data_IF_657678470401
#
_entry.id   IF_657678470401
#
_cell.length_a   1.000
_cell.length_b   1.000
_cell.length_c   1.000
_cell.angle_alpha   90.00
_cell.angle_beta   90.00
_cell.angle_gamma   90.00
#
_symmetry.space_group_name_H-M   'P 1'
#
loop_
_entity.id
_entity.type
_entity.pdbx_description
1 polymer ?
#
# COMPACT_ATOMS: atom_id res chain seq x y z
N UNK A 1 -2.92 -23.42 17.23
CA UNK A 1 -2.79 -24.44 15.84
C UNK A 1 -2.15 -23.51 15.26
N UNK A 2 -1.02 -24.92 13.96
CA UNK A 2 -0.28 -23.54 12.87
C UNK A 2 -1.45 -22.85 12.10
N UNK A 3 -1.24 -21.57 12.01
CA UNK A 3 -1.68 -21.18 10.16
C UNK A 3 -1.71 -21.68 9.46
N UNK A 4 -2.08 -22.93 7.99
CA UNK A 4 -1.62 -22.64 6.91
C UNK A 4 -1.54 -21.31 6.24
N UNK A 5 0.28 -21.62 6.06
CA UNK A 5 1.09 -20.58 5.54
C UNK A 5 0.29 -20.45 4.20
N UNK A 6 0.38 -21.18 3.45
CA UNK A 6 -0.29 -21.00 2.19
C UNK A 6 -1.66 -20.11 1.49
N UNK A 7 -2.82 -20.22 3.06
CA UNK A 7 -3.94 -20.08 3.00
C UNK A 7 -3.90 -18.49 3.47
N UNK A 8 -2.73 -18.10 4.25
CA UNK A 8 -2.85 -16.61 4.59
C UNK A 8 -1.71 -16.03 3.41
N UNK A 9 -0.86 -16.42 2.71
CA UNK A 9 -0.03 -15.89 1.40
C UNK A 9 -1.48 -15.79 0.43
N UNK A 10 -2.54 -16.41 0.35
CA UNK A 10 -3.73 -16.67 -1.01
C UNK A 10 -4.52 -15.38 0.01
N UNK A 11 -4.37 -15.06 1.09
CA UNK A 11 -5.41 -14.09 1.81
C UNK A 11 -4.45 -12.73 1.59
N UNK A 12 -3.57 -12.68 1.34
CA UNK A 12 -2.63 -11.42 1.42
C UNK A 12 -2.62 -11.17 -0.24
N UNK A 13 -3.10 -12.04 -1.16
CA UNK A 13 -3.15 -11.99 -2.54
C UNK A 13 -4.39 -10.81 -2.93
N UNK A 14 -5.56 -11.87 -1.73
CA UNK A 14 -6.99 -10.98 -2.52
C UNK A 14 -7.18 -9.87 -1.43
N UNK A 15 -6.71 -9.94 -0.50
CA UNK A 15 -6.65 -8.24 0.21
C UNK A 15 -5.15 -7.35 -0.96
N UNK A 16 -4.52 -7.29 -1.52
CA UNK A 16 -4.00 -7.18 -2.82
C UNK A 16 -4.98 -6.52 -3.98
N UNK A 17 -5.55 -7.50 -4.29
CA UNK A 17 -7.00 -7.20 -5.29
C UNK A 17 -7.96 -6.54 -4.89
N UNK A 18 -8.43 -6.62 -3.73
CA UNK A 18 -9.63 -5.90 -3.27
C UNK A 18 -8.36 -3.93 -3.49
N UNK A 19 -7.58 -4.21 -2.68
CA UNK A 19 -6.66 -2.62 -2.35
C UNK A 19 -6.41 -2.16 -3.74
N UNK A 20 -6.20 -3.00 -5.08
CA UNK A 20 -5.78 -2.44 -6.44
C UNK A 20 -6.68 -2.99 -7.51
N UNK A 21 -7.83 -2.55 -7.76
CA UNK A 21 -8.40 -2.98 -8.65
C UNK A 21 -7.46 -3.31 -10.42
N UNK A 22 -6.86 -3.10 -10.83
CA UNK A 22 -5.43 -3.65 -11.62
C UNK A 22 -5.30 -5.24 -11.60
N UNK A 23 -5.76 -5.72 -10.48
CA UNK A 23 -5.16 -6.99 -10.04
C UNK A 23 -6.43 -7.80 -10.40
N UNK A 24 -7.50 -7.12 -10.35
CA UNK A 24 -8.91 -8.30 -10.69
C UNK A 24 -9.19 -8.08 -11.82
N UNK A 25 -8.31 -7.68 -12.83
CA UNK A 25 -8.29 -7.94 -14.59
C UNK A 25 -7.90 -9.62 -14.64
N UNK A 26 -8.61 -10.06 -15.73
CA UNK A 26 -8.33 -11.46 -16.26
C UNK A 26 -6.84 -11.58 -16.45
N UNK A 27 -5.90 -11.44 -16.45
CA UNK A 27 -4.44 -11.63 -16.35
C UNK A 27 -3.93 -12.14 -15.36
N UNK A 28 -4.39 -11.99 -14.17
CA UNK A 28 -3.91 -12.42 -12.82
C UNK A 28 -5.09 -13.77 -12.46
N UNK A 29 -5.89 -14.34 -12.88
CA UNK A 29 -6.46 -15.74 -12.58
C UNK A 29 -5.77 -16.95 -12.25
N UNK A 30 -4.37 -17.05 -13.30
CA UNK A 30 -3.57 -17.98 -12.76
C UNK A 30 -2.97 -17.99 -11.15
N UNK A 31 -2.83 -17.05 -10.74
CA UNK A 31 -2.12 -16.30 -9.66
C UNK A 31 -2.89 -16.83 -8.31
N UNK A 32 -4.29 -17.59 -8.77
CA UNK A 32 -5.21 -17.23 -7.62
C UNK A 32 -4.83 -19.45 -7.32
N UNK A 33 -4.58 -19.57 -8.62
CA UNK A 33 -4.67 -21.34 -8.42
C UNK A 33 -3.24 -21.43 -8.50
N UNK A 34 -2.53 -20.74 -8.33
CA UNK A 34 -0.64 -20.91 -7.87
C UNK A 34 -0.47 -21.51 -6.20
N UNK A 35 0.22 -21.88 -5.86
CA UNK A 35 0.27 -22.44 -4.46
C UNK A 35 1.70 -21.33 -3.84
N UNK A 36 2.05 -20.92 -3.07
CA UNK A 36 2.63 -19.96 -2.95
C UNK A 36 3.72 -20.36 -1.41
N UNK A 37 4.82 -21.12 -1.13
CA UNK A 37 5.60 -21.33 -0.31
C UNK A 37 5.61 -20.32 0.74
N UNK A 38 6.57 -18.82 -0.17
CA UNK A 38 6.41 -17.60 0.70
C UNK A 38 6.64 -16.69 -0.44
N UNK A 39 5.69 -15.64 0.47
CA UNK A 39 4.99 -14.57 0.17
C UNK A 39 5.87 -13.25 -1.25
N UNK A 40 7.68 -13.98 -1.12
CA UNK A 40 8.14 -13.36 -2.00
C UNK A 40 7.97 -13.80 -3.32
N UNK A 41 7.41 -15.08 -3.54
CA UNK A 41 7.07 -15.69 -4.62
C UNK A 41 5.82 -14.98 -5.47
N UNK A 42 5.07 -15.04 -3.90
CA UNK A 42 3.19 -14.30 -4.53
C UNK A 42 3.62 -12.47 -5.61
N UNK A 43 4.55 -12.01 -4.41
CA UNK A 43 4.81 -10.75 -5.01
C UNK A 43 6.18 -10.88 -6.09
N UNK A 44 6.77 -11.33 -6.31
CA UNK A 44 7.46 -11.73 -7.96
C UNK A 44 6.59 -12.29 -8.89
N UNK A 45 5.33 -13.25 -8.66
CA UNK A 45 4.69 -13.48 -9.70
C UNK A 45 3.82 -12.29 -10.07
N UNK A 46 3.11 -11.21 -9.24
CA UNK A 46 2.77 -10.30 -9.21
C UNK A 46 3.04 -9.26 -10.36
N UNK A 47 4.27 -9.12 -9.56
CA UNK A 47 5.30 -7.95 -10.34
C UNK A 47 5.53 -8.58 -11.71
N UNK A 48 5.80 -9.95 -12.32
CA UNK A 48 5.88 -10.38 -13.67
C UNK A 48 4.92 -10.18 -14.56
N UNK A 49 3.97 -10.82 -13.81
CA UNK A 49 2.91 -10.24 -14.48
C UNK A 49 2.35 -8.98 -15.00
N UNK A 50 2.26 -7.91 -14.04
CA UNK A 50 2.63 -6.52 -13.85
C UNK A 50 3.33 -5.73 -14.94
N UNK A 51 4.64 -6.18 -15.18
CA UNK A 51 5.52 -5.60 -15.88
C UNK A 51 5.62 -6.22 -17.27
N UNK A 52 5.28 -7.27 -17.80
CA UNK A 52 4.76 -8.09 -18.97
C UNK A 52 3.81 -6.98 -19.85
N UNK A 53 2.41 -6.78 -18.44
CA UNK A 53 1.54 -5.97 -18.98
C UNK A 53 1.95 -4.38 -19.18
N UNK A 54 2.60 -4.04 -18.52
CA UNK A 54 3.45 -2.74 -18.87
C UNK A 54 4.50 -2.35 -19.94
N UNK A 55 5.08 -3.50 -20.53
CA UNK A 55 5.93 -3.48 -21.43
C UNK A 55 4.90 -3.65 -22.82
N UNK A 56 3.85 -4.13 -22.41
CA UNK A 56 2.74 -4.38 -23.96
C UNK A 56 2.41 -2.97 -23.87
N UNK A 57 2.23 -1.52 -23.10
CA UNK A 57 2.07 -0.59 -23.22
C UNK A 57 3.04 0.48 -23.59
N UNK A 58 4.43 -0.60 -23.72
CA UNK A 58 5.58 0.58 -23.87
C UNK A 58 5.91 0.99 -22.07
N UNK A 59 7.00 1.51 -21.85
CA UNK A 59 7.68 2.13 -20.44
C UNK A 59 7.57 3.65 -20.55
N UNK A 60 7.03 4.13 -19.47
CA UNK A 60 7.20 5.55 -19.31
C UNK A 60 7.96 6.32 -19.39
N UNK A 61 8.16 7.15 -20.52
CA UNK A 61 9.17 8.14 -20.91
C UNK A 61 8.77 9.32 -20.52
N UNK A 62 9.94 10.20 -20.31
CA UNK A 62 9.80 11.67 -20.01
C UNK A 62 11.04 12.43 -20.30
N UNK A 63 10.96 13.66 -20.24
CA UNK A 63 11.88 14.28 -21.62
C UNK A 63 12.82 14.75 -20.71
N UNK A 64 14.19 14.50 -20.88
CA UNK A 64 15.14 14.89 -20.10
C UNK A 64 16.07 15.77 -20.83
N UNK A 65 16.10 17.35 -20.40
CA UNK A 65 17.06 18.77 -20.96
C UNK A 65 18.70 17.88 -21.03
N UNK A 66 19.26 18.02 -22.01
CA UNK A 66 20.53 17.24 -22.32
C UNK A 66 21.17 18.60 -22.70
N UNK A 67 22.60 18.41 -22.55
CA UNK A 67 23.26 19.69 -23.42
C UNK A 67 24.31 19.09 -23.82
N UNK A 68 24.56 19.12 -25.22
CA UNK A 68 25.68 18.34 -26.15
C UNK A 68 26.38 19.19 -26.89
N UNK A 69 27.78 18.89 -27.36
CA UNK A 69 28.10 19.58 -28.03
C UNK A 69 28.45 19.15 -29.66
N UNK A 70 27.70 19.48 -30.69
CA UNK A 70 27.50 18.34 -31.64
C UNK A 70 27.92 19.00 -32.80
N UNK A 71 28.04 18.61 -33.54
CA UNK A 71 28.21 19.18 -35.33
C UNK A 71 27.51 20.06 -36.27
N UNK A 72 25.87 19.53 -35.63
CA UNK A 72 24.92 20.39 -36.43
C UNK A 72 23.88 20.90 -34.56
N UNK A 73 22.75 21.87 -35.46
CA UNK A 73 21.84 22.52 -34.65
C UNK A 73 20.98 21.60 -33.79
N UNK A 74 20.40 20.87 -32.97
CA UNK A 74 19.66 20.33 -32.58
C UNK A 74 18.96 21.39 -31.02
N UNK A 75 18.57 21.76 -31.51
CA UNK A 75 16.81 22.38 -30.18
C UNK A 75 18.10 23.79 -29.98
N UNK A 76 17.92 24.20 -28.95
CA UNK A 76 18.33 25.51 -28.22
C UNK A 76 19.97 25.65 -28.30
N UNK A 77 20.44 26.73 -29.26
CA UNK A 77 21.78 26.59 -28.75
C UNK A 77 22.52 27.70 -27.89
N UNK A 78 23.07 26.95 -27.34
CA UNK A 78 24.32 27.46 -25.99
C UNK A 78 25.35 28.30 -26.81
N UNK A 79 25.10 29.64 -26.71
CA UNK A 79 25.77 30.24 -27.20
C UNK A 79 27.26 30.62 -26.26
N UNK A 80 27.56 31.08 -25.42
CA UNK A 80 28.71 30.78 -24.36
C UNK A 80 29.50 29.88 -24.51
N UNK A 81 29.09 28.35 -24.38
CA UNK A 81 29.22 27.27 -25.18
C UNK A 81 29.86 26.76 -26.61
N UNK A 82 28.96 27.10 -27.47
CA UNK A 82 29.41 27.33 -28.72
C UNK A 82 31.23 28.29 -28.78
N UNK A 83 30.60 29.29 -28.26
CA UNK A 83 31.90 30.47 -28.56
C UNK A 83 32.83 29.72 -27.80
N UNK A 84 33.10 29.16 -26.65
CA UNK A 84 34.24 28.39 -26.44
C UNK A 84 35.05 27.61 -27.12
N UNK A 85 33.80 26.64 -27.81
CA UNK A 85 34.33 25.38 -28.78
C UNK A 85 35.25 26.02 -29.45
N UNK A 86 34.79 27.42 -30.35
CA UNK A 86 35.15 27.88 -31.40
C UNK A 86 36.47 28.58 -30.91
N UNK A 87 36.63 29.26 -30.16
CA UNK A 87 38.27 29.55 -29.40
C UNK A 87 39.06 28.83 -28.85
N UNK A 88 38.66 27.12 -29.13
CA UNK A 88 39.69 25.78 -28.85
C UNK A 88 39.76 25.29 -29.91
N UNK A 89 39.14 25.97 -31.38
CA UNK A 89 39.72 25.26 -32.48
C UNK A 89 38.26 24.16 -33.36
N UNK A 90 37.69 24.05 -32.27
CA UNK A 90 36.37 22.59 -32.18
C UNK A 90 35.68 23.17 -33.37
N UNK A 91 35.53 22.46 -34.00
CA UNK A 91 34.14 22.54 -34.93
C UNK A 91 32.47 22.17 -34.47
N UNK A 92 32.05 22.59 -33.52
CA UNK A 92 31.33 22.04 -32.45
C UNK A 92 30.56 23.00 -32.06
N UNK A 93 28.94 22.73 -32.14
CA UNK A 93 27.99 23.68 -31.47
C UNK A 93 27.51 23.34 -30.09
N UNK A 94 28.05 24.02 -29.17
CA UNK A 94 26.69 23.44 -27.23
C UNK A 94 25.32 23.48 -27.40
N UNK A 95 24.67 22.63 -27.87
CA UNK A 95 23.25 22.74 -28.23
C UNK A 95 22.50 22.07 -26.91
N UNK A 96 21.36 22.73 -26.38
CA UNK A 96 20.38 22.13 -25.27
C UNK A 96 19.50 21.82 -26.03
N UNK A 97 18.54 20.21 -25.72
CA UNK A 97 17.89 19.39 -26.05
C UNK A 97 16.89 19.02 -25.42
N UNK A 98 15.63 18.72 -25.21
CA UNK A 98 15.28 17.27 -24.41
C UNK A 98 15.12 16.42 -25.23
N UNK A 99 15.42 15.13 -24.73
CA UNK A 99 15.39 13.62 -25.18
C UNK A 99 14.56 13.31 -24.47
N UNK A 100 13.23 12.41 -25.46
CA UNK A 100 12.48 11.42 -24.47
C UNK A 100 13.30 10.20 -24.22
N UNK A 101 13.13 9.69 -22.75
CA UNK A 101 14.01 8.93 -22.23
C UNK A 101 13.32 7.81 -21.25
N UNK A 102 13.14 6.55 -21.41
CA UNK A 102 12.80 5.78 -20.65
C UNK A 102 13.48 5.72 -19.25
N UNK A 103 14.92 6.35 -19.42
CA UNK A 103 15.26 6.13 -18.02
C UNK A 103 14.89 7.32 -17.07
N UNK A 104 13.88 6.96 -16.70
CA UNK A 104 13.04 7.60 -15.43
C UNK A 104 12.71 7.01 -14.12
N UNK A 105 12.63 7.84 -12.77
CA UNK A 105 12.32 7.31 -11.51
C UNK A 105 11.56 6.04 -11.87
N UNK A 106 10.05 6.29 -12.42
CA UNK A 106 9.40 5.15 -12.38
C UNK A 106 9.93 3.51 -12.70
N UNK A 107 10.53 3.66 -14.21
CA UNK A 107 10.91 2.88 -14.69
C UNK A 107 12.28 2.09 -13.35
N UNK A 108 13.28 2.74 -13.68
CA UNK A 108 14.40 2.76 -12.37
C UNK A 108 13.70 1.92 -11.18
N UNK A 109 12.52 2.16 -10.13
CA UNK A 109 12.27 1.52 -9.42
C UNK A 109 12.05 0.24 -9.31
N UNK A 110 11.13 -0.11 -11.04
CA UNK A 110 10.48 -1.50 -11.38
C UNK A 110 12.25 -2.43 -11.24
N UNK A 111 12.92 -1.98 -12.02
CA UNK A 111 14.67 -2.41 -12.62
C UNK A 111 15.15 -3.21 -11.42
N UNK A 112 15.75 -1.74 -10.23
CA UNK A 112 15.87 -2.70 -9.20
C UNK A 112 15.17 -3.31 -8.24
N UNK A 113 13.65 -3.37 -8.62
CA UNK A 113 13.01 -4.12 -7.54
C UNK A 113 13.56 -5.58 -8.35
N UNK A 114 13.24 -5.77 -9.66
CA UNK A 114 13.59 -7.13 -10.20
C UNK A 114 14.81 -7.61 -10.05
N UNK A 115 16.08 -6.78 -10.11
CA UNK A 115 17.69 -7.73 -9.82
C UNK A 115 17.29 -7.90 -8.06
N UNK A 116 16.74 -7.13 -6.96
CA UNK A 116 16.35 -7.41 -5.87
C UNK A 116 15.79 -8.94 -5.99
N UNK A 117 15.22 -9.02 -6.27
CA UNK A 117 14.12 -10.58 -6.42
C UNK A 117 14.80 -11.45 -7.15
N UNK A 118 16.05 -11.24 -7.92
CA UNK A 118 17.21 -12.00 -8.80
C UNK A 118 18.04 -12.78 -7.87
N UNK A 119 17.72 -11.97 -7.12
CA UNK A 119 19.21 -12.33 -6.00
C UNK A 119 18.33 -13.00 -4.83
N UNK A 120 17.29 -13.27 -4.79
CA UNK A 120 16.71 -13.48 -3.20
C UNK A 120 16.39 -15.35 -3.50
N UNK A 121 16.97 -15.78 -2.41
CA UNK A 121 16.78 -17.33 -2.33
C UNK A 121 15.37 -17.84 -2.26
N UNK A 122 14.75 -17.40 -2.15
CA UNK A 122 13.03 -18.03 -2.03
C UNK A 122 11.99 -18.06 -3.03
N UNK A 123 12.60 -16.89 -4.18
CA UNK A 123 12.23 -16.82 -5.97
C UNK A 123 12.43 -17.75 -6.14
N UNK A 124 11.45 -18.27 -7.01
CA UNK A 124 11.68 -20.22 -7.96
C UNK A 124 12.05 -19.84 -9.70
N UNK A 125 12.87 -20.57 -9.47
CA UNK A 125 13.55 -20.31 -10.71
C UNK A 125 13.04 -20.13 -11.59
N UNK A 126 11.95 -21.06 -12.23
CA UNK A 126 11.26 -20.19 -13.39
C UNK A 126 10.97 -18.68 -13.08
N UNK A 127 10.49 -18.27 -12.33
CA UNK A 127 9.95 -16.69 -11.98
C UNK A 127 11.53 -15.99 -12.02
N UNK A 128 12.74 -16.55 -11.79
CA UNK A 128 14.35 -15.90 -11.51
C UNK A 128 14.33 -15.43 -13.29
N UNK A 129 13.93 -16.53 -14.05
CA UNK A 129 14.42 -17.10 -15.49
C UNK A 129 13.69 -15.57 -16.70
N UNK A 130 11.75 -15.84 -15.72
CA UNK A 130 11.37 -14.75 -16.73
C UNK A 130 11.46 -13.15 -16.32
N UNK A 131 11.64 -13.26 -14.95
CA UNK A 131 12.18 -11.94 -14.75
C UNK A 131 13.39 -11.24 -15.58
N UNK A 132 14.78 -12.08 -15.79
CA UNK A 132 15.42 -12.22 -16.22
C UNK A 132 15.24 -11.80 -18.09
N UNK A 133 14.64 -12.07 -18.64
CA UNK A 133 13.51 -11.87 -19.73
C UNK A 133 12.99 -10.68 -19.92
N UNK A 134 12.58 -10.21 -19.31
CA UNK A 134 11.74 -8.91 -18.93
C UNK A 134 12.84 -7.41 -19.18
N UNK A 135 13.71 -8.35 -18.36
CA UNK A 135 15.06 -7.09 -17.95
C UNK A 135 15.59 -6.50 -19.38
N UNK A 136 15.34 -7.22 -20.42
CA UNK A 136 16.21 -7.22 -21.37
C UNK A 136 15.29 -6.13 -22.37
N UNK A 137 14.33 -5.48 -21.66
CA UNK A 137 13.42 -4.90 -22.21
C UNK A 137 14.00 -3.56 -21.48
N UNK A 138 14.47 -3.30 -20.13
CA UNK A 138 14.76 -2.48 -19.98
C UNK A 138 16.55 -1.99 -19.82
N UNK A 139 17.27 -2.13 -21.02
CA UNK A 139 18.80 -1.87 -21.22
C UNK A 139 18.99 -0.94 -20.61
N UNK A 140 18.39 0.74 -21.49
CA UNK A 140 18.25 1.70 -20.79
C UNK A 140 17.96 2.72 -20.16
N UNK A 141 17.59 1.70 -19.01
CA UNK A 141 17.23 2.09 -17.84
C UNK A 141 18.34 2.07 -16.36
N UNK A 142 19.00 3.01 -16.27
CA UNK A 142 19.52 2.54 -14.70
C UNK A 142 19.05 2.02 -13.35
N UNK A 143 20.09 1.58 -12.74
CA UNK A 143 19.41 1.23 -11.42
C UNK A 143 19.76 2.20 -10.54
N UNK A 144 19.04 2.40 -9.35
CA UNK A 144 18.98 3.30 -8.10
C UNK A 144 19.31 2.83 -6.95
N UNK A 145 19.52 3.23 -6.23
CA UNK A 145 19.79 2.63 -4.26
C UNK A 145 18.43 2.77 -3.96
N UNK A 146 18.03 1.64 -3.41
CA UNK A 146 16.54 1.76 -2.78
C UNK A 146 16.02 2.50 -1.69
N UNK A 147 17.32 2.94 -1.11
CA UNK A 147 16.82 3.80 -0.01
C UNK A 147 16.69 5.51 -0.16
N UNK A 148 17.01 5.69 -1.62
CA UNK A 148 17.09 7.00 -1.95
C UNK A 148 15.71 6.74 -2.28
N UNK A 149 14.78 5.96 -2.43
CA UNK A 149 13.52 6.12 -3.48
C UNK A 149 12.83 7.11 -2.16
N UNK A 150 12.37 8.12 -2.80
CA UNK A 150 10.92 8.99 -2.28
C UNK A 150 9.69 8.75 -2.70
N UNK A 151 9.08 7.49 -2.21
CA UNK A 151 8.07 7.24 -1.98
C UNK A 151 7.03 8.35 -2.07
N UNK A 152 6.74 9.50 -1.05
CA UNK A 152 5.92 10.58 -0.88
C UNK A 152 6.47 11.46 -2.26
N UNK A 153 7.15 11.44 -2.92
CA UNK A 153 7.76 12.30 -3.67
C UNK A 153 6.92 11.63 -5.52
N UNK A 154 6.33 10.55 -5.82
CA UNK A 154 5.67 9.97 -6.74
C UNK A 154 4.12 10.36 -7.25
N UNK A 155 4.03 11.22 -8.00
CA UNK A 155 2.54 11.35 -8.83
C UNK A 155 2.34 10.60 -9.63
N UNK A 156 0.66 10.31 -9.67
CA UNK A 156 0.90 9.14 -10.60
C UNK A 156 -0.36 9.87 -11.37
N UNK A 157 -0.18 10.50 -13.14
CA UNK A 157 -1.04 10.76 -13.86
C UNK A 157 -1.87 10.02 -14.72
N UNK A 158 -2.72 10.44 -15.70
CA UNK A 158 -4.09 9.64 -16.12
C UNK A 158 -2.40 8.37 -17.15
N UNK A 159 -1.55 9.15 -17.74
CA UNK A 159 -0.43 8.10 -18.36
C UNK A 159 0.36 6.99 -17.76
N UNK A 160 0.51 7.26 -16.32
CA UNK A 160 1.52 6.82 -15.12
C UNK A 160 0.69 6.00 -14.21
N UNK A 161 -0.69 6.41 -14.43
CA UNK A 161 -1.48 5.66 -13.04
C UNK A 161 -1.47 4.13 -13.11
N UNK A 162 -1.19 3.27 -14.36
CA UNK A 162 -0.78 1.64 -14.32
C UNK A 162 0.52 1.56 -13.89
N UNK A 163 1.20 2.36 -13.38
CA UNK A 163 2.60 1.98 -12.67
C UNK A 163 2.66 2.32 -10.87
N UNK A 164 1.30 2.72 -10.95
CA UNK A 164 0.89 3.19 -9.54
C UNK A 164 0.66 2.02 -8.53
N UNK A 165 0.13 0.68 -9.28
CA UNK A 165 0.24 -0.95 -8.17
C UNK A 165 1.44 -1.19 -8.42
N UNK A 166 2.13 -0.88 -9.73
CA UNK A 166 3.62 -1.74 -9.75
C UNK A 166 4.40 -1.10 -8.45
N UNK A 167 4.46 0.45 -8.34
CA UNK A 167 5.18 0.87 -7.89
C UNK A 167 5.25 0.33 -6.03
N UNK A 168 3.71 0.23 -5.92
CA UNK A 168 3.40 -0.32 -4.85
C UNK A 168 3.73 -1.81 -4.51
N UNK A 169 3.49 -2.53 -5.56
CA UNK A 169 4.11 -3.90 -5.21
C UNK A 169 5.96 -4.04 -4.59
N UNK A 170 6.39 -3.08 -5.78
CA UNK A 170 8.09 -2.78 -5.54
C UNK A 170 8.14 -2.08 -4.09
N UNK A 171 7.51 -1.27 -3.55
CA UNK A 171 7.69 -0.35 -2.11
C UNK A 171 7.89 -1.64 -1.01
N UNK A 172 6.67 -2.87 -1.46
CA UNK A 172 6.61 -3.66 -0.44
C UNK A 172 7.58 -4.93 -0.12
N UNK A 173 8.21 -5.11 -1.70
CA UNK A 173 9.25 -6.06 -1.84
C UNK A 173 11.00 -5.26 -1.45
N UNK A 174 10.96 -3.89 -2.09
CA UNK A 174 12.20 -3.18 -1.12
C UNK A 174 12.21 -3.04 0.27
N UNK A 175 10.89 -2.60 0.68
CA UNK A 175 11.11 -2.73 2.28
C UNK A 175 10.92 -3.38 2.80
N UNK A 176 10.42 -4.78 2.72
CA UNK A 176 10.65 -6.14 2.86
C UNK A 176 12.11 -6.61 3.19
N UNK A 177 12.41 -6.24 2.24
CA UNK A 177 14.30 -6.99 2.01
C UNK A 177 15.06 -5.87 2.65
N UNK A 178 15.10 -4.96 2.62
CA UNK A 178 16.00 -4.13 3.89
C UNK A 178 16.04 -4.45 4.90
N UNK A 179 14.79 -4.37 5.49
CA UNK A 179 14.58 -5.10 7.07
C UNK A 179 15.15 -6.16 7.43
N UNK A 180 15.17 -7.45 6.71
CA UNK A 180 16.05 -8.62 6.70
C UNK A 180 17.30 -8.64 6.62
N UNK A 181 17.36 -7.69 6.04
CA UNK A 181 19.48 -6.95 5.59
C UNK A 181 20.37 -6.68 7.52
N UNK A 182 19.50 -5.94 7.84
CA UNK A 182 19.68 -5.11 9.21
C UNK A 182 20.00 -6.60 10.67
N UNK A 183 19.07 -7.29 10.51
CA UNK A 183 19.06 -8.20 11.38
C UNK A 183 19.38 -9.64 11.65
N UNK A 184 20.21 -9.81 10.92
CA UNK A 184 20.91 -11.24 10.75
C UNK A 184 20.59 -12.45 11.11
N UNK A 185 19.67 -12.81 10.77
CA UNK A 185 18.88 -14.41 10.75
C UNK A 185 17.44 -14.32 10.47
N UNK A 186 16.80 -15.40 9.71
CA UNK A 186 16.07 -15.72 8.70
C UNK A 186 15.04 -16.17 10.18
N UNK A 187 14.19 -14.79 10.71
CA UNK A 187 13.00 -15.22 11.65
C UNK A 187 12.05 -14.60 10.51
N UNK A 188 11.17 -15.65 10.10
CA UNK A 188 10.33 -15.39 8.96
C UNK A 188 9.60 -14.21 8.58
N UNK A 189 10.08 -13.74 7.55
CA UNK A 189 9.56 -12.23 6.98
C UNK A 189 8.05 -11.79 7.31
N UNK A 190 8.13 -10.94 8.46
CA UNK A 190 6.71 -10.04 9.00
C UNK A 190 7.54 -8.80 8.05
N UNK A 191 6.18 -8.44 7.49
CA UNK A 191 6.31 -7.15 6.47
C UNK A 191 6.73 -6.32 7.88
N UNK A 192 6.93 -4.87 7.76
CA UNK A 192 7.17 -3.84 9.19
C UNK A 192 5.52 -4.01 8.99
N UNK A 193 4.65 -3.90 10.51
CA UNK A 193 3.76 -3.83 10.99
C UNK A 193 2.99 -2.47 10.32
N UNK A 194 3.69 -1.80 10.08
CA UNK A 194 3.36 -0.47 9.13
C UNK A 194 2.71 -0.46 7.76
N UNK A 195 3.35 -1.09 7.12
CA UNK A 195 2.59 -1.53 5.66
C UNK A 195 1.40 -2.41 5.63
N UNK A 196 1.82 -3.28 6.26
CA UNK A 196 0.96 -4.04 6.55
C UNK A 196 -0.83 -4.08 7.21
N UNK A 197 -0.46 -2.97 8.53
CA UNK A 197 -1.43 -1.81 8.83
C UNK A 197 -2.00 -1.33 7.09
N UNK A 198 -1.56 -0.34 6.60
CA UNK A 198 -1.72 0.46 5.50
C UNK A 198 -2.71 -0.86 4.10
N UNK A 199 -2.11 -1.69 4.04
CA UNK A 199 -3.00 -2.84 3.41
C UNK A 199 -3.70 -3.60 3.82
N UNK A 200 -3.86 -3.47 5.11
CA UNK A 200 -5.22 -4.18 5.79
C UNK A 200 -6.28 -3.43 5.75
N UNK A 201 -5.87 -1.95 5.73
CA UNK A 201 -6.77 -0.59 6.23
C UNK A 201 -7.37 -0.42 4.66
N UNK A 202 -6.54 -0.37 3.69
CA UNK A 202 -6.63 -0.28 1.93
C UNK A 202 -7.53 -1.36 1.95
N UNK A 203 -7.85 -2.55 2.15
CA UNK A 203 -8.31 -3.47 2.10
C UNK A 203 -9.80 -3.47 2.41
N UNK A 204 -9.80 -3.51 3.43
CA UNK A 204 -11.14 -3.63 4.62
C UNK A 204 -12.51 -1.91 4.23
N UNK A 205 -11.14 -1.24 3.54
CA UNK A 205 -12.20 0.13 3.49
C UNK A 205 -12.92 -0.53 1.47
N UNK A 206 -11.97 -0.85 1.25
CA UNK A 206 -12.41 -1.09 -0.48
C UNK A 206 -13.45 -2.62 -0.57
N UNK A 207 -12.79 -3.36 0.75
CA UNK A 207 -13.91 -4.30 0.48
C UNK A 207 -15.35 -4.04 0.22
N UNK A 208 -15.64 -2.97 1.42
CA UNK A 208 -17.01 -2.76 1.97
C UNK A 208 -17.71 -1.61 0.39
N UNK A 209 -16.81 -1.42 -0.07
CA UNK A 209 -16.84 -0.26 -1.40
C UNK A 209 -17.22 -0.66 -2.41
N UNK A 210 -16.82 -2.14 -2.35
CA UNK A 210 -17.39 -2.91 -3.57
C UNK A 210 -18.42 -3.63 -3.21
N UNK A 211 -18.41 -4.86 -2.10
CA UNK A 211 -19.51 -5.68 -1.57
C UNK A 211 -20.36 -4.92 -1.01
N UNK A 212 -20.63 -3.94 -0.70
CA UNK A 212 -21.77 -2.98 0.29
C UNK A 212 -21.66 -1.60 -0.14
N UNK A 213 -21.86 -1.26 -1.61
CA UNK A 213 -22.18 0.38 -1.87
C UNK A 213 -23.06 1.04 -1.26
N UNK A 214 -23.79 0.18 -0.81
CA UNK A 214 -24.90 0.93 0.03
C UNK A 214 -24.43 1.67 1.10
N UNK A 215 -23.65 1.31 1.90
CA UNK A 215 -22.38 1.79 2.93
C UNK A 215 -22.17 3.01 2.69
N UNK A 216 -21.53 2.82 1.34
CA UNK A 216 -20.93 4.67 1.17
C UNK A 216 -19.96 4.74 2.07
N UNK A 217 -19.37 3.16 1.98
CA UNK A 217 -17.88 3.01 2.84
C UNK A 217 -16.64 4.40 2.33
N UNK A 218 -16.08 5.00 3.07
CA UNK A 218 -14.73 6.31 2.85
C UNK A 218 -13.93 6.22 3.99
N UNK A 219 -12.79 6.72 3.55
CA UNK A 219 -11.96 7.62 4.89
C UNK A 219 -12.92 8.99 4.86
N UNK A 220 -13.15 9.18 6.28
CA UNK A 220 -13.32 10.61 6.44
C UNK A 220 -12.60 11.57 7.60
N UNK A 221 -12.67 12.52 7.06
CA UNK A 221 -12.45 13.75 8.40
C UNK A 221 -13.72 13.82 9.01
N UNK A 222 -13.47 13.70 10.60
CA UNK A 222 -14.48 14.23 11.48
C UNK A 222 -13.83 15.61 12.20
N UNK A 223 -15.42 16.38 11.91
CA UNK A 223 -14.65 17.65 12.92
C UNK A 223 -14.92 17.81 14.01
N UNK A 224 -13.99 18.28 15.00
CA UNK A 224 -13.73 18.36 16.30
C UNK A 224 -14.90 19.04 16.70
N UNK A 225 -15.84 18.70 17.35
CA UNK A 225 -16.99 19.21 18.13
C UNK A 225 -17.02 19.83 19.40
N UNK A 226 -15.94 21.37 19.35
CA UNK A 226 -15.81 22.10 20.00
C UNK A 226 -16.42 23.62 19.73
N UNK A 227 -16.58 24.41 20.59
CA UNK A 227 -16.42 25.61 20.16
C UNK A 227 -14.97 26.45 19.65
N UNK A 228 -15.28 26.31 17.85
CA UNK A 228 -14.47 27.28 17.20
C UNK A 228 -13.69 28.43 17.65
N UNK A 229 -14.89 29.55 18.44
CA UNK A 229 -13.84 30.75 18.59
C UNK A 229 -13.70 30.89 19.80
N UNK A 230 -13.85 29.81 20.89
CA UNK A 230 -13.11 29.57 21.97
C UNK A 230 -12.20 28.86 22.09
N UNK A 231 -11.75 28.37 21.09
CA UNK A 231 -10.60 26.96 20.79
C UNK A 231 -9.47 27.59 19.67
N UNK A 232 -8.07 27.09 20.12
CA UNK A 232 -7.31 27.24 18.98
C UNK A 232 -7.09 26.14 17.90
N UNK A 233 -7.56 26.33 17.24
CA UNK A 233 -8.46 25.15 16.26
C UNK A 233 -6.54 24.78 14.96
N UNK A 234 -5.43 25.85 15.08
CA UNK A 234 -4.92 25.81 13.98
C UNK A 234 -4.07 24.29 14.61
N UNK A 235 -3.64 24.21 15.89
CA UNK A 235 -2.56 23.18 16.42
C UNK A 235 -3.10 22.04 16.65
N UNK A 236 -4.71 21.31 16.36
CA UNK A 236 -5.40 20.41 16.57
C UNK A 236 -5.15 19.64 15.29
N UNK A 237 -4.65 18.35 15.79
CA UNK A 237 -4.91 17.08 14.74
C UNK A 237 -5.66 16.63 14.02
N UNK A 238 -6.07 16.28 12.62
CA UNK A 238 -6.83 15.94 11.75
C UNK A 238 -7.81 14.37 12.64
N UNK A 239 -8.69 14.49 12.68
CA UNK A 239 -9.36 13.21 13.30
C UNK A 239 -10.12 12.56 11.25
N UNK A 240 -8.87 12.22 10.80
CA UNK A 240 -8.79 11.16 9.72
C UNK A 240 -9.34 9.48 10.72
N UNK A 241 -10.36 9.37 10.09
CA UNK A 241 -10.72 7.89 10.15
C UNK A 241 -10.24 7.07 8.91
N UNK A 242 -10.52 5.51 9.19
CA UNK A 242 -9.92 4.26 8.38
C UNK A 242 -10.87 4.52 7.39
N UNK A 243 -11.94 3.92 7.99
CA UNK A 243 -13.19 3.79 7.75
C UNK A 243 -14.38 3.81 7.86
N UNK A 244 -15.30 5.02 7.14
CA UNK A 244 -16.45 5.67 7.76
C UNK A 244 -17.84 4.72 6.83
N UNK A 245 -18.04 4.11 7.70
CA UNK A 245 -19.62 3.96 6.97
C UNK A 245 -21.40 3.92 7.66
N UNK A 246 -21.95 4.36 6.35
CA UNK A 246 -23.38 4.81 6.67
C UNK A 246 -24.45 3.66 6.38
N UNK A 247 -24.69 3.23 7.79
CA UNK A 247 -25.96 2.65 8.19
C UNK A 247 -27.15 2.73 8.54
N UNK A 248 -27.88 3.52 7.27
CA UNK A 248 -29.27 3.97 7.24
C UNK A 248 -29.25 5.05 8.45
N UNK A 249 -29.88 4.52 9.33
CA UNK A 249 -30.09 5.94 10.56
C UNK A 249 -28.81 6.00 11.12
N UNK A 250 -27.27 5.17 11.11
CA UNK A 250 -26.47 5.37 11.68
C UNK A 250 -25.19 5.57 11.27
N UNK A 251 -24.34 5.38 11.94
CA UNK A 251 -22.49 5.48 11.16
C UNK A 251 -21.97 4.39 11.85
N UNK A 252 -20.88 3.75 11.31
CA UNK A 252 -20.14 2.92 11.66
C UNK A 252 -19.14 3.46 11.41
N UNK A 253 -17.63 3.72 12.65
CA UNK A 253 -16.10 4.37 12.24
C UNK A 253 -15.72 2.64 12.37
N UNK A 254 -14.61 2.50 11.75
CA UNK A 254 -14.01 1.29 11.72
C UNK A 254 -12.37 2.01 12.04
N UNK A 255 -11.34 1.45 12.83
CA UNK A 255 -10.21 1.99 13.37
C UNK A 255 -9.38 0.40 12.86
N UNK A 256 -8.83 0.28 12.04
CA UNK A 256 -7.74 -1.25 11.98
C UNK A 256 -6.33 -1.23 11.93
N UNK A 257 -6.32 -2.03 12.99
CA UNK A 257 -4.91 -2.63 13.47
C UNK A 257 -4.50 -3.98 13.08
N UNK A 258 -3.28 -3.72 12.55
CA UNK A 258 -2.26 -5.01 12.36
C UNK A 258 -1.44 -4.96 13.26
N UNK A 259 -1.25 -5.78 13.99
CA UNK A 259 -0.19 -5.88 14.73
C UNK A 259 0.74 -7.74 14.97
N UNK A 260 1.58 -7.93 14.94
CA UNK A 260 2.39 -9.57 15.30
C UNK A 260 1.73 -9.24 16.94
N UNK A 261 1.21 -8.50 17.69
CA UNK A 261 0.38 -9.48 18.64
C UNK A 261 -0.57 -8.38 19.04
N UNK A 262 -2.29 -8.49 18.94
CA UNK A 262 -3.20 -7.57 19.19
C UNK A 262 -3.64 -7.56 20.56
N UNK A 263 -2.77 -8.01 21.55
CA UNK A 263 -3.14 -7.35 23.01
C UNK A 263 -1.61 -6.99 23.84
N UNK A 264 -2.02 -6.45 24.65
CA UNK A 264 -0.65 -5.75 25.34
C UNK A 264 -0.60 -7.08 26.73
N UNK A 265 0.05 -7.58 27.27
CA UNK A 265 0.65 -8.34 28.29
C UNK A 265 1.11 -7.07 29.62
N UNK A 266 0.68 -7.12 30.77
CA UNK A 266 1.02 -6.57 31.57
C UNK A 266 0.77 -7.17 33.08
N UNK A 267 1.57 -7.70 34.12
CA UNK A 267 1.03 -8.44 34.54
C UNK A 267 0.53 -9.34 34.63
N UNK A 268 0.28 -10.08 33.72
CA UNK A 268 -0.53 -12.11 33.55
C UNK A 268 -2.22 -11.14 33.03
N UNK A 269 -2.42 -9.70 32.84
CA UNK A 269 -3.42 -9.12 32.60
C UNK A 269 -3.46 -8.54 30.89
N UNK A 270 -3.80 -9.74 29.83
CA UNK A 270 -4.59 -9.08 28.14
C UNK A 270 -5.61 -8.29 28.62
N UNK A 271 -4.76 -6.98 27.90
CA UNK A 271 -6.02 -5.65 27.46
C UNK A 271 -5.88 -5.38 26.69
N UNK A 272 -6.43 -4.32 25.59
CA UNK A 272 -6.87 -3.95 24.69
C UNK A 272 -5.60 -2.73 24.28
N UNK A 273 -5.51 -2.46 23.43
CA UNK A 273 -4.10 -1.07 23.10
C UNK A 273 -4.68 0.14 23.96
N UNK A 274 -4.67 0.77 24.96
CA UNK A 274 -5.12 1.85 25.29
C UNK A 274 -5.37 2.97 24.03
N UNK A 275 -3.95 3.43 23.64
CA UNK A 275 -4.35 4.19 22.65
C UNK A 275 -5.28 3.92 21.44
N UNK A 276 -5.43 2.80 21.08
CA UNK A 276 -6.71 2.68 19.89
C UNK A 276 -8.01 2.61 20.34
N UNK A 277 -8.05 2.01 21.29
CA UNK A 277 -8.91 2.72 22.40
C UNK A 277 -9.37 4.17 22.35
N UNK A 278 -8.53 5.34 23.10
CA UNK A 278 -8.84 6.18 23.00
C UNK A 278 -9.20 7.01 21.23
N UNK A 279 -7.95 6.76 20.11
CA UNK A 279 -8.47 7.01 18.77
C UNK A 279 -10.15 6.93 18.44
N UNK A 280 -10.36 5.34 18.73
CA UNK A 280 -12.16 5.30 18.24
C UNK A 280 -13.18 6.20 19.11
N UNK A 281 -12.49 6.29 20.27
CA UNK A 281 -13.64 6.99 21.46
C UNK A 281 -13.77 8.72 20.86
N UNK A 282 -12.33 8.99 20.88
CA UNK A 282 -11.92 10.82 20.00
C UNK A 282 -13.01 10.74 18.50
N UNK A 283 -12.86 9.65 17.56
CA UNK A 283 -14.04 9.29 16.55
C UNK A 283 -15.24 9.58 16.93
N UNK A 284 -15.73 8.73 17.70
CA UNK A 284 -17.45 8.28 17.91
C UNK A 284 -17.77 9.43 18.75
N UNK A 285 -16.70 10.18 20.05
CA UNK A 285 -17.66 11.53 20.50
C UNK A 285 -17.62 12.75 20.06
N UNK A 286 -16.92 12.88 18.77
CA UNK A 286 -16.71 14.01 18.11
C UNK A 286 -18.11 13.22 17.03
N UNK A 287 -18.07 12.33 16.38
CA UNK A 287 -19.00 12.87 15.17
C UNK A 287 -20.49 12.47 16.13
N UNK A 288 -20.60 11.61 17.16
CA UNK A 288 -22.01 11.93 17.58
C UNK A 288 -22.63 13.16 18.51
N UNK A 289 -22.23 14.06 17.51
CA UNK A 289 -22.12 15.47 18.22
C UNK A 289 -23.53 15.83 19.47
N UNK A 290 -24.80 15.02 19.05
CA UNK A 290 -25.75 15.35 19.77
C UNK A 290 -26.23 14.02 20.89
N UNK A 291 -24.86 13.47 21.40
CA UNK A 291 -24.86 12.46 21.56
C UNK A 291 -26.52 11.59 21.62
N UNK A 292 -26.95 11.47 20.40
CA UNK A 292 -27.97 10.97 20.21
C UNK A 292 -28.16 9.05 19.55
N UNK A 293 -26.48 8.50 20.12
CA UNK A 293 -26.85 7.14 20.35
C UNK A 293 -26.63 6.89 18.89
N UNK A 294 -26.37 7.11 17.85
CA UNK A 294 -26.36 6.87 16.39
C UNK A 294 -24.86 6.44 15.89
N UNK A 295 -24.06 6.64 16.18
CA UNK A 295 -22.76 6.54 15.86
C UNK A 295 -22.11 5.61 16.89
N UNK A 296 -21.53 4.58 16.12
CA UNK A 296 -20.77 3.18 16.61
C UNK A 296 -19.00 3.01 16.32
N UNK A 297 -18.50 2.65 16.81
CA UNK A 297 -16.94 2.75 16.21
C UNK A 297 -16.67 0.98 16.41
N UNK A 298 -15.78 0.64 15.79
CA UNK A 298 -14.85 -0.90 16.03
C UNK A 298 -13.80 -0.65 15.67
N UNK A 299 -12.91 -1.00 16.30
CA UNK A 299 -10.92 -1.99 16.73
C UNK A 299 -11.53 -3.00 15.91
N UNK A 300 -10.85 -2.87 14.52
CA UNK A 300 -10.83 -4.03 13.80
C UNK A 300 -9.25 -4.78 13.86
N UNK A 301 -9.40 -5.85 14.55
CA UNK A 301 -7.54 -6.50 14.64
C UNK A 301 -7.30 -7.78 13.17
N UNK A 302 -6.84 -7.56 12.86
CA UNK A 302 -6.33 -8.74 11.90
C UNK A 302 -5.80 -9.61 12.57
N UNK A 303 -6.14 -11.02 13.06
CA UNK A 303 -5.53 -12.58 13.49
C UNK A 303 -4.81 -13.23 12.34
N UNK A 304 -3.28 -13.00 13.65
CA UNK A 304 -2.49 -13.97 12.35
C UNK A 304 -2.11 -15.24 13.33
N UNK A 305 -1.39 -15.95 14.69
CA UNK A 305 -1.43 -16.63 15.69
C UNK A 305 -2.01 -16.80 16.80
N UNK A 306 -2.90 -15.64 17.21
CA UNK A 306 -2.93 -15.77 18.84
C UNK A 306 -4.39 -16.72 19.13
N UNK A 307 -4.35 -17.30 20.47
CA UNK A 307 -5.48 -18.18 20.84
C UNK A 307 -6.74 -16.98 21.47
N UNK A 308 -6.12 -16.33 21.93
CA UNK A 308 -6.86 -15.18 22.60
C UNK A 308 -7.18 -13.90 22.06
N UNK A 309 -8.47 -13.48 21.43
CA UNK A 309 -8.78 -12.27 21.00
C UNK A 309 -10.03 -11.43 21.73
N UNK A 310 -9.74 -10.08 21.47
CA UNK A 310 -10.22 -8.79 21.96
C UNK A 310 -11.81 -8.97 22.00
N UNK A 311 -12.31 -9.74 21.21
CA UNK A 311 -13.94 -9.90 20.55
C UNK A 311 -14.97 -9.12 22.01
N UNK A 312 -15.40 -8.28 21.75
CA UNK A 312 -16.15 -7.76 22.51
C UNK A 312 -17.24 -6.59 22.66
N UNK A 313 -17.51 -5.86 23.29
CA UNK A 313 -18.14 -4.39 22.94
C UNK A 313 -18.47 -3.79 24.48
N UNK A 314 -18.28 -2.50 24.24
CA UNK A 314 -18.67 -1.37 25.44
C UNK A 314 -20.27 -0.44 24.85
N UNK A 315 -20.91 -0.61 25.59
CA UNK A 315 -22.30 0.24 24.96
C UNK A 315 -22.53 1.32 25.87
N UNK A 316 -22.19 2.71 25.45
CA UNK A 316 -23.26 3.58 26.15
C UNK A 316 -24.56 3.49 26.82
N UNK A 317 -24.63 4.21 27.52
CA UNK A 317 -26.20 4.35 27.88
C UNK A 317 -27.23 5.25 26.85
N UNK A 318 -26.47 5.93 26.03
CA UNK A 318 -26.52 7.26 25.17
C UNK A 318 -26.99 6.43 23.58
N UNK A 319 -26.62 4.92 23.56
CA UNK A 319 -27.33 4.27 22.58
C UNK A 319 -25.55 3.88 22.00
N UNK A 320 -24.90 4.44 21.81
CA UNK A 320 -23.32 4.31 21.21
C UNK A 320 -22.75 3.08 21.46
N UNK A 321 -22.11 2.12 20.94
CA UNK A 321 -21.27 1.20 20.81
C UNK A 321 -19.84 1.07 20.55
N UNK A 322 -18.92 0.66 21.57
CA UNK A 322 -17.76 0.72 20.79
C UNK A 322 -17.35 -1.15 20.36
N UNK A 323 -17.27 -1.56 19.57
CA UNK A 323 -17.16 -3.24 18.99
C UNK A 323 -15.51 -3.33 18.64
N UNK A 324 -15.15 -4.07 19.95
CA UNK A 324 -13.86 -4.38 18.95
C UNK A 324 -14.17 -6.07 18.65
N UNK A 325 -13.37 -6.31 17.50
CA UNK A 325 -13.31 -7.07 16.46
C UNK A 325 -11.79 -8.01 16.04
N UNK A 326 -12.01 -9.19 15.95
CA UNK A 326 -10.65 -9.87 15.05
C UNK A 326 -10.84 -10.13 13.64
N UNK A 327 -10.68 -10.00 12.79
CA UNK A 327 -10.55 -10.71 11.11
C UNK A 327 -9.59 -11.83 11.48
N UNK A 328 -10.22 -13.18 11.50
CA UNK A 328 -9.06 -14.27 11.06
C UNK A 328 -8.66 -14.63 9.40
N UNK A 329 -6.99 -14.36 9.62
CA UNK A 329 -6.63 -14.13 8.22
C UNK A 329 -6.01 -15.45 7.86
N UNK A 330 -6.13 -16.47 8.56
CA UNK A 330 -5.49 -17.52 8.53
C UNK A 330 -6.92 -18.81 8.28
N UNK A 331 -7.97 -18.45 7.55
CA UNK A 331 -8.79 -18.84 7.22
C UNK A 331 -9.15 -19.16 5.55
N UNK A 332 -9.82 -19.89 5.33
CA UNK A 332 -10.31 -19.61 3.32
C UNK A 332 -11.01 -18.25 3.29
N UNK A 333 -10.92 -17.59 2.04
CA UNK A 333 -11.15 -16.26 1.92
C UNK A 333 -12.98 -15.78 1.97
N UNK A 334 -13.74 -17.46 1.86
CA UNK A 334 -14.90 -17.04 1.87
C UNK A 334 -15.20 -17.37 3.78
N UNK A 335 -14.66 -17.01 4.40
CA UNK A 335 -14.96 -16.91 5.90
C UNK A 335 -14.77 -15.59 6.26
N UNK A 336 -13.12 -15.00 5.77
CA UNK A 336 -13.39 -14.01 6.08
C UNK A 336 -14.07 -13.00 5.03
N UNK A 337 -14.83 -13.15 3.63
CA UNK A 337 -15.91 -12.53 3.54
C UNK A 337 -16.99 -12.54 4.42
N UNK A 338 -17.25 -13.37 4.55
CA UNK A 338 -18.48 -13.63 5.96
C UNK A 338 -18.14 -13.04 6.88
N UNK A 339 -17.19 -12.91 7.96
CA UNK A 339 -16.61 -12.25 9.19
C UNK A 339 -16.69 -10.91 8.88
N UNK A 340 -16.61 -10.07 7.85
CA UNK A 340 -16.84 -8.88 7.23
C UNK A 340 -18.01 -8.83 7.32
N UNK A 341 -19.10 -9.49 6.30
CA UNK A 341 -20.09 -8.98 5.87
C UNK A 341 -21.28 -9.16 7.27
N UNK A 342 -20.65 -10.39 8.15
CA UNK A 342 -21.49 -10.29 10.19
C UNK A 342 -21.37 -8.71 10.73
N UNK A 343 -20.20 -8.62 10.37
CA UNK A 343 -19.66 -7.06 11.54
C UNK A 343 -21.02 -5.85 11.36
N UNK A 344 -21.25 -5.82 10.32
CA UNK A 344 -22.49 -5.21 9.39
C UNK A 344 -23.73 -5.26 10.09
N UNK A 345 -24.28 -6.75 10.23
CA UNK A 345 -25.14 -7.18 10.24
C UNK A 345 -25.76 -6.66 11.97
N UNK A 346 -24.86 -6.99 12.93
CA UNK A 346 -24.96 -6.84 14.12
C UNK A 346 -25.84 -5.71 15.02
N UNK A 347 -26.61 -4.54 13.75
CA UNK A 347 -27.65 -4.41 14.44
C UNK A 347 -28.72 -4.26 13.32
N UNK A 348 -29.60 -4.86 13.00
CA UNK A 348 -30.69 -4.71 11.95
C UNK A 348 -31.85 -4.71 13.05
#
# INVERSE_FOLDING_TARGET
>A
MSVNKNIFIKNIYYMLAYAFQELQRNQYEDIQSEDFDEIHQLLAEILIHGVSFQLKKGLHKEYISKTESIASVKGKIDIPGTVQHLMQRKMRISCQYDELSENCLFNQIIKTTCEILLSHPSVKTSQKFTIKRLMLFFSEVNEIPPLSIKWNLLRYDRNSRTYQMLHYICFFIIDNMILTSQEGKFKMSRFSDEHMCRLYEKFVLEYYRKEHPETKARAAQIKWNIDEQLSTTDILPILQTDIYLTLKDRTLIIDTKYYSQTMQEHFDKVSIHSANLNQILVYVLNEDDNMQGKVDGMLLYAKTDEDIVPDGQLKWKTGSTIYFRTLDLGVDFKYIRKQLDDFLITKS
#
